data_IF_850204236351
#
_entry.id   IF_850204236351
#
_cell.length_a   1.000
_cell.length_b   1.000
_cell.length_c   1.000
_cell.angle_alpha   90.00
_cell.angle_beta   90.00
_cell.angle_gamma   90.00
#
_symmetry.space_group_name_H-M   'P 1'
#
loop_
_entity.id
_entity.type
_entity.pdbx_description
1 polymer ?
#
# COMPACT_ATOMS: atom_id res chain seq x y z
N UNK A 1 15.80 -12.10 14.97
CA UNK A 1 15.96 -13.26 15.18
C UNK A 1 14.67 -14.32 15.38
N UNK A 2 14.55 -15.27 14.40
CA UNK A 2 13.32 -15.77 14.32
C UNK A 2 13.58 -16.88 16.03
N UNK A 3 12.13 -17.00 16.45
CA UNK A 3 12.36 -17.71 17.69
C UNK A 3 13.61 -19.36 17.64
N UNK A 4 13.50 -19.74 16.38
CA UNK A 4 14.35 -21.30 16.04
C UNK A 4 15.32 -20.69 16.14
N UNK A 5 16.47 -19.85 15.52
CA UNK A 5 17.82 -19.99 16.39
C UNK A 5 18.33 -19.45 17.75
N UNK A 6 17.29 -19.25 18.25
CA UNK A 6 17.63 -18.94 20.30
C UNK A 6 17.41 -20.41 20.88
N UNK A 7 16.28 -20.95 19.97
CA UNK A 7 16.27 -22.57 20.17
C UNK A 7 17.45 -23.70 19.83
N UNK A 8 17.60 -23.21 18.70
CA UNK A 8 18.92 -24.01 18.09
C UNK A 8 20.18 -23.83 18.74
N UNK A 9 20.82 -22.63 19.16
CA UNK A 9 21.90 -22.11 19.49
C UNK A 9 22.03 -22.29 20.94
N UNK A 10 20.94 -21.89 21.48
CA UNK A 10 21.49 -21.36 23.21
C UNK A 10 20.75 -22.74 23.72
N UNK A 11 20.55 -23.84 23.42
CA UNK A 11 19.90 -24.69 23.71
C UNK A 11 21.53 -26.20 24.12
N UNK A 12 21.99 -26.37 22.26
CA UNK A 12 23.04 -26.98 22.43
C UNK A 12 23.90 -26.73 23.23
N UNK A 13 24.49 -25.42 23.28
CA UNK A 13 25.08 -24.48 23.72
C UNK A 13 25.68 -24.41 25.66
N UNK A 14 24.03 -24.89 26.07
CA UNK A 14 23.42 -24.79 27.17
C UNK A 14 23.68 -26.09 27.90
N UNK A 15 23.60 -27.42 27.00
CA UNK A 15 23.54 -28.47 27.08
C UNK A 15 24.98 -29.21 27.57
N UNK A 16 25.88 -28.50 26.19
CA UNK A 16 27.38 -28.71 26.46
C UNK A 16 27.96 -27.81 27.93
N UNK A 17 27.70 -26.90 28.37
CA UNK A 17 27.60 -25.92 29.71
C UNK A 17 27.52 -26.67 30.74
N UNK A 18 26.11 -27.34 30.90
CA UNK A 18 25.73 -28.34 32.00
C UNK A 18 26.20 -29.60 32.00
N UNK A 19 26.63 -30.15 30.60
CA UNK A 19 27.81 -31.85 30.53
C UNK A 19 28.66 -31.11 30.92
N UNK A 20 29.66 -29.98 30.37
CA UNK A 20 30.76 -29.75 31.35
C UNK A 20 31.00 -29.51 32.61
N UNK A 21 30.03 -29.32 33.56
CA UNK A 21 29.88 -28.72 34.72
C UNK A 21 29.82 -30.28 35.39
N UNK A 22 29.04 -30.95 34.90
CA UNK A 22 28.49 -32.37 35.76
C UNK A 22 29.49 -33.48 35.30
N UNK A 23 30.72 -32.93 34.19
CA UNK A 23 31.30 -34.12 34.22
C UNK A 23 33.28 -33.09 34.81
N UNK A 24 32.95 -31.95 34.89
CA UNK A 24 34.20 -31.64 36.31
C UNK A 24 33.90 -32.09 37.33
N UNK A 25 32.44 -32.39 38.12
CA UNK A 25 32.30 -33.00 38.75
C UNK A 25 32.35 -34.67 39.56
N UNK A 26 32.73 -35.45 38.28
CA UNK A 26 32.73 -36.83 38.19
C UNK A 26 34.19 -37.20 37.71
N UNK A 27 35.14 -36.77 37.03
CA UNK A 27 36.10 -37.28 36.53
C UNK A 27 37.43 -36.16 37.06
N UNK A 28 37.30 -35.25 38.25
CA UNK A 28 38.06 -34.15 38.86
C UNK A 28 39.50 -33.84 37.80
N UNK A 29 39.02 -33.64 36.31
CA UNK A 29 39.61 -32.76 35.57
C UNK A 29 39.22 -31.10 36.02
N UNK A 30 39.74 -30.58 36.77
CA UNK A 30 39.36 -29.36 37.13
C UNK A 30 39.56 -28.56 36.71
N UNK A 31 40.88 -28.13 35.33
CA UNK A 31 41.38 -27.29 34.28
C UNK A 31 40.60 -27.16 33.51
N UNK A 32 40.44 -28.48 32.60
CA UNK A 32 39.96 -28.53 31.49
C UNK A 32 38.31 -28.22 31.22
N UNK A 33 37.99 -28.83 32.26
CA UNK A 33 36.02 -28.51 32.01
C UNK A 33 35.44 -26.66 32.84
N UNK A 34 36.28 -26.16 33.69
CA UNK A 34 36.23 -25.31 34.03
C UNK A 34 36.29 -23.63 32.78
N UNK A 35 37.36 -24.07 32.28
CA UNK A 35 37.94 -23.42 31.12
C UNK A 35 37.01 -23.67 29.81
N UNK A 36 36.61 -24.92 29.43
CA UNK A 36 35.48 -25.36 28.46
C UNK A 36 33.86 -24.69 28.85
N UNK A 37 34.07 -24.64 30.18
CA UNK A 37 32.61 -23.77 30.59
C UNK A 37 32.38 -22.67 30.41
N UNK A 38 33.78 -21.81 30.97
CA UNK A 38 34.28 -20.25 31.05
C UNK A 38 34.37 -20.19 29.03
N UNK A 39 34.37 -20.78 28.32
CA UNK A 39 34.97 -20.28 27.08
C UNK A 39 33.07 -20.17 26.22
N UNK A 40 32.44 -21.69 26.73
CA UNK A 40 30.76 -21.65 26.31
C UNK A 40 29.86 -20.51 26.60
N UNK A 41 30.30 -19.86 28.24
CA UNK A 41 29.65 -18.75 28.73
C UNK A 41 30.39 -17.24 27.37
N UNK A 42 31.49 -17.24 27.45
CA UNK A 42 32.24 -16.41 26.60
C UNK A 42 31.46 -16.34 25.20
N UNK A 43 31.14 -17.34 24.33
CA UNK A 43 30.51 -17.22 23.22
C UNK A 43 28.64 -16.84 23.61
N UNK A 44 28.01 -17.81 24.52
CA UNK A 44 26.68 -17.07 24.58
C UNK A 44 26.90 -15.60 24.76
N UNK A 45 27.32 -15.36 25.65
CA UNK A 45 27.46 -13.30 25.53
C UNK A 45 27.99 -12.91 24.42
N UNK A 46 28.86 -13.22 23.83
CA UNK A 46 29.31 -12.62 22.56
C UNK A 46 28.25 -12.15 21.71
N UNK A 47 27.53 -13.80 21.48
CA UNK A 47 26.80 -13.76 20.37
C UNK A 47 25.27 -12.93 21.09
N UNK A 48 24.47 -13.27 22.04
CA UNK A 48 23.54 -12.55 22.41
C UNK A 48 23.94 -10.77 22.33
N UNK A 49 25.28 -10.49 23.05
CA UNK A 49 25.69 -9.03 22.64
C UNK A 49 26.02 -8.57 21.15
N UNK A 50 26.49 -8.86 20.17
CA UNK A 50 26.04 -8.57 18.77
C UNK A 50 25.26 -8.87 18.26
N UNK A 51 24.12 -9.81 18.65
CA UNK A 51 22.67 -9.90 18.21
C UNK A 51 21.75 -8.39 18.86
N UNK A 52 22.16 -8.13 20.20
CA UNK A 52 21.72 -7.41 20.78
C UNK A 52 21.75 -5.70 19.60
N UNK A 53 23.03 -5.54 19.77
CA UNK A 53 23.84 -4.68 19.02
C UNK A 53 23.05 -4.33 17.71
N UNK A 54 22.72 -5.52 16.88
CA UNK A 54 22.83 -5.53 15.57
C UNK A 54 20.98 -5.19 15.52
N UNK A 55 20.65 -5.49 16.02
CA UNK A 55 18.90 -5.06 16.58
C UNK A 55 18.61 -3.53 17.35
N UNK A 56 19.57 -3.16 17.55
CA UNK A 56 19.78 -1.92 18.56
C UNK A 56 20.09 -0.93 17.04
N UNK A 57 21.29 -1.41 16.56
CA UNK A 57 21.86 -0.71 15.10
C UNK A 57 20.24 -0.80 14.02
N UNK A 58 19.98 -1.81 13.69
CA UNK A 58 18.94 -1.90 12.86
C UNK A 58 17.69 -1.28 13.64
N UNK A 59 16.97 -1.02 14.40
CA UNK A 59 16.44 -0.18 14.66
C UNK A 59 16.34 1.24 14.62
N UNK A 60 17.57 1.68 15.48
CA UNK A 60 18.16 2.97 15.51
C UNK A 60 18.01 3.74 13.39
N UNK A 61 18.45 2.66 12.83
CA UNK A 61 19.12 3.15 11.29
C UNK A 61 17.56 3.19 10.44
N UNK A 62 17.09 1.68 11.15
CA UNK A 62 15.24 2.20 10.20
C UNK A 62 14.30 3.08 10.79
N UNK A 63 14.90 3.78 11.93
CA UNK A 63 13.46 4.27 12.33
C UNK A 63 13.48 6.37 11.55
N UNK A 64 14.02 6.43 11.26
CA UNK A 64 14.69 7.45 10.34
C UNK A 64 14.08 7.40 9.17
N UNK A 65 14.45 6.36 8.28
CA UNK A 65 13.90 5.77 6.78
C UNK A 65 12.45 5.57 6.49
N UNK A 66 12.25 4.82 8.20
CA UNK A 66 10.73 4.23 8.42
C UNK A 66 9.66 5.35 8.16
N UNK A 67 9.86 6.58 8.72
CA UNK A 67 9.25 7.69 8.74
C UNK A 67 8.84 8.25 7.44
N UNK A 68 10.50 8.30 7.08
CA UNK A 68 10.32 8.74 5.43
C UNK A 68 9.40 8.48 4.23
N UNK A 69 9.19 6.27 4.38
CA UNK A 69 8.62 5.89 4.06
C UNK A 69 7.14 5.98 4.00
N UNK A 70 6.95 6.39 5.41
CA UNK A 70 5.47 5.88 5.51
C UNK A 70 5.06 7.88 5.44
N UNK A 71 5.63 8.68 5.30
CA UNK A 71 5.50 10.18 4.92
C UNK A 71 5.49 9.77 3.02
N UNK A 72 6.63 9.30 2.63
CA UNK A 72 6.03 8.97 0.88
C UNK A 72 4.94 8.68 0.53
N UNK A 73 4.55 7.05 1.89
CA UNK A 73 3.11 6.26 1.63
C UNK A 73 1.93 7.13 1.31
N UNK A 74 1.68 7.72 2.23
CA UNK A 74 0.97 9.15 2.61
C UNK A 74 1.04 10.30 1.45
N UNK A 75 1.75 10.39 0.91
CA UNK A 75 1.85 11.36 -0.45
C UNK A 75 1.44 10.51 -1.45
N UNK A 76 1.69 9.38 -1.74
CA UNK A 76 1.45 8.42 -2.63
C UNK A 76 -0.06 8.64 -3.07
N UNK A 77 -1.19 7.96 -1.22
CA UNK A 77 -2.36 7.75 -1.24
C UNK A 77 -2.86 9.10 -1.55
N UNK A 78 -2.48 10.54 -1.14
CA UNK A 78 -3.20 11.71 -1.01
C UNK A 78 -3.05 11.71 -2.84
N UNK A 79 -1.92 11.36 -3.59
CA UNK A 79 -1.71 12.16 -5.12
C UNK A 79 -2.94 10.98 -5.81
N UNK A 80 -2.51 9.66 -5.21
CA UNK A 80 -3.52 8.76 -6.07
C UNK A 80 -4.93 9.09 -6.23
N UNK A 81 -5.50 9.42 -4.42
CA UNK A 81 -7.04 10.09 -4.35
C UNK A 81 -7.43 11.01 -5.64
N UNK A 82 -6.43 11.97 -5.59
CA UNK A 82 -6.66 13.13 -6.43
C UNK A 82 -6.80 12.83 -8.10
N UNK A 83 -6.03 12.05 -8.59
CA UNK A 83 -5.94 11.56 -9.58
C UNK A 83 -7.39 10.73 -9.83
N UNK A 84 -8.36 9.86 -8.44
CA UNK A 84 -9.41 9.46 -9.22
C UNK A 84 -9.98 10.44 -8.51
N UNK A 85 -9.89 11.84 -8.04
CA UNK A 85 -10.96 12.74 -7.88
C UNK A 85 -11.11 13.69 -9.68
N UNK A 86 -9.83 13.45 -9.90
CA UNK A 86 -9.65 14.58 -11.24
C UNK A 86 -10.10 13.58 -12.72
N UNK A 87 -9.77 12.44 -12.69
CA UNK A 87 -10.75 11.68 -13.39
C UNK A 87 -12.14 11.36 -13.29
N UNK A 88 -12.66 11.64 -12.21
CA UNK A 88 -14.58 11.64 -12.27
C UNK A 88 -14.52 13.62 -12.92
N UNK A 89 -13.54 14.04 -13.24
CA UNK A 89 -14.05 15.53 -13.53
C UNK A 89 -14.44 16.41 -12.72
N UNK A 90 -13.88 15.76 -11.20
CA UNK A 90 -13.97 16.52 -10.29
C UNK A 90 -12.88 17.96 -9.95
N UNK A 91 -13.91 19.34 -10.26
CA UNK A 91 -12.89 20.24 -10.17
C UNK A 91 -12.98 21.38 -8.53
N UNK A 92 -11.87 21.55 -7.78
CA UNK A 92 -12.25 21.98 -6.48
C UNK A 92 -12.99 23.38 -6.72
N UNK A 93 -14.17 23.97 -5.78
CA UNK A 93 -14.66 24.73 -5.50
C UNK A 93 -13.74 25.31 -4.37
N UNK A 94 -13.03 26.39 -4.65
CA UNK A 94 -12.37 27.50 -3.69
C UNK A 94 -13.17 27.80 -2.72
N UNK A 95 -14.05 28.22 -2.76
CA UNK A 95 -15.10 28.85 -1.90
C UNK A 95 -15.50 27.84 -0.92
N UNK A 96 -15.44 26.36 -1.47
CA UNK A 96 -15.73 25.41 -0.30
C UNK A 96 -14.56 25.06 0.66
N UNK A 97 -13.72 24.93 -0.19
CA UNK A 97 -12.13 25.11 0.11
C UNK A 97 -11.51 25.75 1.49
N UNK A 98 -12.00 26.80 1.20
CA UNK A 98 -11.67 28.36 1.76
C UNK A 98 -12.40 27.99 3.15
N UNK A 99 -14.14 27.53 3.28
CA UNK A 99 -14.49 27.51 4.20
C UNK A 99 -14.23 26.40 5.68
N UNK A 100 -13.50 24.97 4.77
CA UNK A 100 -12.89 23.68 5.08
C UNK A 100 -12.08 24.20 5.58
N UNK A 101 -10.66 24.76 5.07
CA UNK A 101 -9.59 25.47 5.71
C UNK A 101 -9.54 26.21 7.26
N UNK A 102 -10.90 27.01 6.93
CA UNK A 102 -11.18 28.49 7.88
C UNK A 102 -11.60 27.51 9.44
N UNK A 103 -12.67 26.59 8.75
CA UNK A 103 -12.78 25.85 10.07
C UNK A 103 -11.67 24.77 10.57
N UNK A 104 -10.72 24.86 10.18
CA UNK A 104 -9.31 24.07 10.31
C UNK A 104 -8.52 25.09 11.30
N UNK A 105 -8.62 26.15 11.46
CA UNK A 105 -7.91 27.44 12.03
C UNK A 105 -7.81 26.96 13.15
N UNK A 106 -6.45 26.12 13.71
CA UNK A 106 -6.47 25.86 15.02
C UNK A 106 -5.94 23.98 14.88
N UNK A 107 -5.51 23.62 14.04
CA UNK A 107 -5.07 22.29 13.87
C UNK A 107 -3.66 21.80 14.14
N UNK A 108 -2.85 21.03 14.36
CA UNK A 108 -1.95 20.42 14.02
C UNK A 108 -1.73 20.49 12.95
N UNK A 109 -0.30 20.27 12.21
CA UNK A 109 -0.05 20.13 10.53
C UNK A 109 -0.63 18.44 10.53
N UNK A 110 -0.66 17.95 11.19
CA UNK A 110 -1.14 16.44 11.05
C UNK A 110 -2.21 16.29 11.26
N UNK A 111 -2.95 16.88 12.35
CA UNK A 111 -4.90 16.61 12.25
C UNK A 111 -4.87 16.86 10.96
N UNK A 112 -4.52 18.22 10.59
CA UNK A 112 -5.48 19.11 9.13
C UNK A 112 -4.91 17.84 8.07
N UNK A 113 -3.53 17.69 8.20
CA UNK A 113 -3.29 16.00 6.60
C UNK A 113 -4.62 14.76 6.98
N UNK A 114 -4.65 14.37 8.53
CA UNK A 114 -5.51 13.46 8.62
C UNK A 114 -6.93 13.78 8.08
N UNK A 115 -7.51 15.22 8.70
CA UNK A 115 -8.70 15.21 8.01
C UNK A 115 -9.04 15.57 6.53
N UNK A 116 -8.01 16.32 6.20
CA UNK A 116 -8.00 16.98 4.92
C UNK A 116 -8.49 15.49 4.13
N UNK A 117 -7.73 14.51 4.22
CA UNK A 117 -7.57 13.07 3.59
C UNK A 117 -8.85 12.68 3.48
N UNK A 118 -9.71 12.47 5.03
CA UNK A 118 -10.91 11.80 5.25
C UNK A 118 -11.89 12.70 4.46
N UNK A 119 -11.93 14.08 4.03
CA UNK A 119 -12.48 14.55 3.95
C UNK A 119 -12.44 14.66 2.14
N UNK A 120 -11.36 14.24 1.54
CA UNK A 120 -11.30 14.04 0.13
C UNK A 120 -11.71 12.41 -0.03
N UNK A 121 -11.49 11.80 0.71
CA UNK A 121 -12.32 10.45 0.81
C UNK A 121 -13.46 9.99 0.67
N UNK A 122 -14.36 11.21 1.85
CA UNK A 122 -15.68 11.32 1.88
C UNK A 122 -16.25 11.94 0.11
N UNK A 123 -15.45 13.03 -0.71
CA UNK A 123 -15.95 13.17 -1.72
C UNK A 123 -15.86 12.53 -2.95
N UNK A 124 -14.84 11.34 -2.77
CA UNK A 124 -14.91 10.54 -3.86
C UNK A 124 -15.94 9.38 -3.61
N UNK A 125 -15.90 8.84 -2.35
CA UNK A 125 -17.55 8.03 -2.25
C UNK A 125 -18.29 8.60 -2.47
N UNK A 126 -18.90 10.09 -2.44
CA UNK A 126 -20.03 10.67 -2.96
C UNK A 126 -20.29 10.61 -4.08
N UNK A 127 -18.95 10.78 -5.00
CA UNK A 127 -18.72 10.78 -6.46
C UNK A 127 -19.44 9.85 -7.29
N UNK A 128 -18.88 8.73 -6.90
CA UNK A 128 -18.85 7.17 -7.08
C UNK A 128 -20.08 6.80 -7.16
N UNK A 129 -20.72 7.23 -6.09
CA UNK A 129 -22.05 6.46 -5.61
C UNK A 129 -23.23 7.27 -6.21
N UNK A 130 -23.58 8.28 -6.26
CA UNK A 130 -24.20 9.23 -6.88
C UNK A 130 -24.55 9.48 -8.60
N UNK A 131 -23.12 9.57 -9.05
CA UNK A 131 -23.37 10.38 -10.50
C UNK A 131 -21.99 9.65 -11.59
N UNK A 132 -21.54 8.40 -11.06
CA UNK A 132 -20.36 8.49 -11.79
C UNK A 132 -20.32 7.52 -12.81
N UNK A 133 -21.69 6.65 -13.01
CA UNK A 133 -21.75 5.74 -14.41
C UNK A 133 -22.08 6.98 -14.94
N UNK A 134 -22.84 7.96 -14.77
CA UNK A 134 -23.36 8.85 -15.87
C UNK A 134 -22.53 9.88 -16.51
N UNK A 135 -21.69 10.04 -15.51
CA UNK A 135 -20.50 10.80 -16.06
C UNK A 135 -19.73 10.20 -16.50
N UNK A 136 -18.88 8.90 -16.64
CA UNK A 136 -18.49 7.95 -17.47
C UNK A 136 -18.97 7.96 -18.72
N UNK A 137 -20.36 7.26 -18.60
CA UNK A 137 -20.87 7.56 -20.13
C UNK A 137 -21.16 8.32 -20.98
N UNK A 138 -21.01 9.67 -20.30
CA UNK A 138 -21.21 10.98 -20.72
C UNK A 138 -19.46 11.68 -21.35
N UNK A 139 -18.67 10.73 -21.30
CA UNK A 139 -17.45 11.12 -21.58
C UNK A 139 -17.06 10.57 -23.32
N UNK A 140 -16.76 12.62 -23.99
CA UNK A 140 -16.19 12.23 -25.01
C UNK A 140 -14.69 11.69 -24.87
N UNK A 141 -13.50 12.14 -26.42
CA UNK A 141 -13.06 11.20 -26.30
C UNK A 141 -11.75 12.30 -25.63
N UNK A 142 -11.61 13.34 -24.94
CA UNK A 142 -10.67 14.28 -24.50
C UNK A 142 -11.12 13.78 -23.03
N UNK A 143 -12.14 13.65 -22.74
CA UNK A 143 -12.23 13.30 -20.98
C UNK A 143 -12.03 12.06 -20.67
N UNK A 144 -12.33 11.46 -22.04
CA UNK A 144 -11.62 9.89 -21.64
C UNK A 144 -10.45 10.23 -21.74
N UNK A 145 -9.66 10.99 -22.58
CA UNK A 145 -7.82 10.55 -22.48
C UNK A 145 -7.39 11.28 -21.20
N UNK A 146 -8.01 12.49 -20.55
CA UNK A 146 -8.17 12.76 -19.52
C UNK A 146 -8.53 11.97 -18.34
N UNK A 147 -9.33 11.15 -17.97
CA UNK A 147 -9.62 9.89 -17.28
C UNK A 147 -8.32 8.83 -17.41
N UNK A 148 -7.93 8.75 -18.35
CA UNK A 148 -6.79 7.31 -18.36
C UNK A 148 -5.55 7.94 -18.46
N UNK A 149 -5.37 8.76 -18.03
CA UNK A 149 -3.97 9.89 -17.88
C UNK A 149 -3.50 9.63 -16.28
N UNK A 150 -5.02 10.26 -15.30
CA UNK A 150 -4.87 9.76 -14.19
C UNK A 150 -5.07 8.59 -13.85
N UNK A 151 -5.35 7.64 -14.26
CA UNK A 151 -5.34 6.18 -13.91
C UNK A 151 -4.00 5.82 -14.11
N UNK A 152 -3.51 5.94 -15.27
CA UNK A 152 -1.80 5.66 -15.46
C UNK A 152 -1.51 6.36 -14.28
N UNK A 153 -1.38 7.73 -13.89
CA UNK A 153 -0.42 8.38 -12.66
C UNK A 153 -0.54 7.01 -11.78
N UNK A 154 -1.80 6.80 -11.50
CA UNK A 154 -1.41 5.74 -10.53
C UNK A 154 -1.18 4.73 -10.39
N UNK A 155 -1.58 4.14 -11.38
CA UNK A 155 -0.81 2.80 -11.07
C UNK A 155 0.67 2.89 -11.83
N UNK A 156 1.59 3.83 -12.25
CA UNK A 156 3.28 4.54 -12.52
C UNK A 156 3.71 4.70 -10.89
N UNK A 157 2.55 5.28 -10.63
CA UNK A 157 2.99 6.14 -9.10
C UNK A 157 2.89 4.72 -8.18
N UNK A 158 1.78 3.71 -8.41
CA UNK A 158 2.39 2.55 -7.31
C UNK A 158 3.59 1.59 -8.19
N UNK A 159 3.75 1.20 -9.00
CA UNK A 159 5.03 0.65 -9.55
C UNK A 159 6.31 1.67 -9.01
N UNK A 160 6.39 2.46 -9.24
CA UNK A 160 7.52 3.34 -9.06
C UNK A 160 8.00 3.42 -7.56
N UNK A 161 6.58 3.40 -6.60
CA UNK A 161 6.70 3.30 -4.88
C UNK A 161 6.97 2.09 -4.49
N UNK A 162 6.72 0.73 -5.29
CA UNK A 162 7.28 -0.49 -5.05
C UNK A 162 8.43 -0.58 -5.56
N UNK A 163 9.35 -0.26 -6.71
CA UNK A 163 10.41 -0.48 -6.60
C UNK A 163 11.45 0.67 -5.66
N UNK A 164 11.14 1.23 -5.73
CA UNK A 164 12.09 2.26 -4.82
C UNK A 164 12.02 1.54 -3.01
N UNK A 165 10.58 1.46 -2.76
CA UNK A 165 10.21 1.02 -1.12
C UNK A 165 9.59 -0.43 -0.72
N UNK A 166 9.44 -1.22 -1.92
CA UNK A 166 9.05 -2.34 -1.34
C UNK A 166 9.56 -3.21 -0.27
N UNK A 167 11.17 -3.20 -0.20
CA UNK A 167 11.47 -4.24 0.83
C UNK A 167 11.24 -3.47 1.93
N UNK A 168 10.45 -1.95 2.02
CA UNK A 168 10.48 -1.55 3.09
C UNK A 168 9.35 -1.56 4.12
N UNK A 169 7.90 -1.97 3.08
CA UNK A 169 6.70 -2.45 3.37
C UNK A 169 6.55 -3.23 4.03
N UNK A 170 5.58 -3.43 5.11
CA UNK A 170 4.89 -4.40 5.67
C UNK A 170 4.48 -5.04 4.75
N UNK A 171 4.35 -6.42 4.81
CA UNK A 171 3.54 -7.14 4.03
C UNK A 171 2.13 -7.01 3.51
N UNK A 172 1.71 -6.14 4.69
CA UNK A 172 0.20 -5.91 4.71
C UNK A 172 0.02 -4.23 3.31
N UNK A 173 0.94 -3.79 3.86
CA UNK A 173 0.90 -2.10 3.05
C UNK A 173 1.75 -2.55 1.53
N UNK A 174 2.48 -3.32 1.44
CA UNK A 174 3.05 -4.53 -0.22
C UNK A 174 1.83 -4.87 -0.60
N UNK A 175 0.73 -5.85 -0.62
CA UNK A 175 -0.16 -5.99 -0.90
C UNK A 175 -0.91 -5.34 -1.12
N UNK A 176 -1.76 -4.23 -0.86
CA UNK A 176 -2.22 -2.82 -0.90
C UNK A 176 -1.63 -2.09 -1.98
N UNK A 177 -0.45 -2.12 -1.90
CA UNK A 177 0.13 -1.18 -3.26
C UNK A 177 0.27 -1.64 -4.46
N UNK A 178 0.40 -3.31 -4.33
CA UNK A 178 -0.25 -4.31 -5.81
C UNK A 178 -1.12 -4.28 -6.19
N UNK A 179 -2.26 -4.17 -5.13
CA UNK A 179 -3.97 -4.42 -5.47
C UNK A 179 -4.28 -2.86 -5.70
N UNK A 180 -3.67 -1.85 -5.52
CA UNK A 180 -3.76 -0.68 -5.93
C UNK A 180 -3.50 -0.98 -7.65
N UNK A 181 -2.12 -0.93 -7.79
CA UNK A 181 -1.98 -1.11 -9.15
C UNK A 181 -2.23 -1.70 -9.75
N UNK A 182 -3.04 -3.64 -9.60
CA UNK A 182 -3.58 -4.27 -10.25
C UNK A 182 -5.05 -3.98 -10.93
N UNK A 183 -5.76 -2.91 -9.89
CA UNK A 183 -7.02 -2.25 -10.09
C UNK A 183 -6.76 -1.06 -10.95
N UNK A 184 -5.61 -0.32 -10.90
CA UNK A 184 -5.63 0.47 -11.96
C UNK A 184 -5.49 0.06 -13.42
N UNK A 185 -4.51 -0.95 -13.84
CA UNK A 185 -3.84 -1.86 -14.45
C UNK A 185 -5.25 -2.62 -15.49
N UNK A 186 -6.37 -2.79 -14.31
CA UNK A 186 -7.18 -3.26 -15.09
C UNK A 186 -8.44 -2.81 -15.52
N UNK A 187 -8.55 -1.03 -14.84
CA UNK A 187 -9.09 0.24 -15.47
C UNK A 187 -8.77 0.45 -16.61
N UNK A 188 -7.42 0.26 -17.17
CA UNK A 188 -6.66 0.91 -18.26
C UNK A 188 -7.01 -0.39 -19.55
N UNK A 189 -6.68 -1.42 -18.98
CA UNK A 189 -7.43 -2.41 -20.00
C UNK A 189 -8.40 -2.47 -20.20
N UNK A 190 -9.67 -2.56 -19.26
CA UNK A 190 -10.53 -2.34 -20.08
C UNK A 190 -11.05 -1.14 -20.71
N UNK A 191 -10.29 0.10 -20.82
CA UNK A 191 -10.53 0.95 -22.12
C UNK A 191 -9.99 0.91 -23.24
N UNK A 192 -8.77 0.27 -23.04
CA UNK A 192 -8.10 -0.30 -24.46
C UNK A 192 -8.48 -1.09 -25.20
N UNK A 193 -9.30 -2.05 -24.61
CA UNK A 193 -9.19 -3.66 -25.01
C UNK A 193 -10.84 -3.31 -25.53
N UNK A 194 -11.79 -2.87 -24.42
CA UNK A 194 -13.16 -3.19 -24.29
C UNK A 194 -13.78 -2.25 -25.31
N UNK A 195 -13.71 -0.82 -24.95
CA UNK A 195 -14.22 0.61 -24.89
C UNK A 195 -13.57 0.40 -26.39
N UNK A 196 -12.49 1.15 -26.90
CA UNK A 196 -11.83 1.07 -27.90
C UNK A 196 -12.02 0.13 -29.34
N UNK A 197 -11.43 -0.91 -28.65
CA UNK A 197 -11.68 -1.92 -29.53
C UNK A 197 -12.82 -3.03 -30.15
N UNK A 198 -13.58 -2.97 -28.96
CA UNK A 198 -15.29 -3.76 -29.26
C UNK A 198 -16.39 -2.82 -29.02
N UNK A 199 -16.59 -1.58 -28.42
CA UNK A 199 -17.99 -0.89 -28.38
C UNK A 199 -17.91 0.50 -28.74
N UNK A 200 -16.64 1.10 -29.30
CA UNK A 200 -16.64 2.24 -30.17
C UNK A 200 -16.59 1.57 -31.60
N UNK A 201 -16.47 0.87 -32.36
CA UNK A 201 -16.95 0.07 -33.62
C UNK A 201 -18.27 -0.35 -34.09
N UNK A 202 -18.39 -0.81 -32.36
CA UNK A 202 -20.43 -1.81 -32.52
C UNK A 202 -21.14 -0.48 -32.16
N UNK A 203 -20.74 0.56 -31.59
CA UNK A 203 -21.91 1.63 -31.67
C UNK A 203 -21.75 2.45 -33.09
N UNK A 204 -20.98 2.18 -33.98
CA UNK A 204 -20.57 3.22 -35.47
C UNK A 204 -21.58 2.26 -36.44
N UNK A 205 -21.41 1.12 -35.98
CA UNK A 205 -21.90 -0.55 -36.61
C UNK A 205 -23.52 -0.87 -36.70
N UNK A 206 -23.86 0.06 -35.72
CA UNK A 206 -25.58 -0.19 -34.83
C UNK A 206 -26.25 0.64 -35.76
N UNK A 207 -26.61 -0.63 -37.15
CA UNK A 207 -27.85 0.37 -37.51
C UNK A 207 -29.00 -0.12 -37.28
N UNK A 208 -29.14 -0.90 -36.31
CA UNK A 208 -31.13 -1.50 -36.32
C UNK A 208 -31.33 -0.63 -34.98
N UNK A 209 -32.79 -0.77 -34.58
CA UNK A 209 -32.82 -0.22 -33.13
C UNK A 209 -32.59 -1.28 -31.96
N UNK A 210 -32.44 -3.05 -32.55
CA UNK A 210 -32.15 -3.32 -31.68
C UNK A 210 -30.99 -3.89 -31.24
N UNK A 211 -29.83 -3.68 -32.29
CA UNK A 211 -28.69 -3.76 -32.25
C UNK A 211 -27.77 -2.09 -31.11
N UNK A 212 -29.13 -0.94 -31.56
CA UNK A 212 -28.57 0.09 -30.72
C UNK A 212 -28.78 -0.10 -29.41
N UNK A 213 -29.93 -0.85 -28.85
CA UNK A 213 -30.14 -1.49 -27.68
C UNK A 213 -29.41 -1.87 -27.03
N UNK A 214 -28.65 -2.93 -27.60
CA UNK A 214 -27.75 -4.50 -26.93
C UNK A 214 -26.38 -3.11 -26.89
N UNK A 215 -25.47 -2.36 -27.59
CA UNK A 215 -24.69 -1.81 -27.79
C UNK A 215 -24.77 -0.66 -26.56
N UNK A 216 -26.12 -0.23 -26.06
CA UNK A 216 -26.21 0.75 -24.80
C UNK A 216 -26.30 0.16 -23.77
N UNK A 217 -26.69 -1.17 -23.66
CA UNK A 217 -26.96 -2.19 -22.53
C UNK A 217 -25.50 -2.30 -22.14
N UNK A 218 -24.72 -3.11 -23.14
CA UNK A 218 -23.28 -3.23 -22.75
C UNK A 218 -22.08 -1.99 -22.90
N UNK A 219 -22.79 -0.85 -23.15
CA UNK A 219 -22.03 0.56 -22.47
C UNK A 219 -22.29 0.52 -21.08
N UNK A 220 -23.56 0.33 -20.62
CA UNK A 220 -23.58 0.93 -19.36
C UNK A 220 -23.24 -0.51 -18.72
N UNK A 221 -23.53 -1.21 -18.81
CA UNK A 221 -22.62 -2.15 -18.15
C UNK A 221 -21.36 -2.31 -17.83
N UNK A 222 -20.63 -2.02 -18.69
CA UNK A 222 -19.06 -1.77 -19.11
C UNK A 222 -18.53 -0.32 -18.01
N UNK A 223 -19.21 0.54 -18.13
CA UNK A 223 -19.68 1.53 -16.92
C UNK A 223 -19.59 0.97 -15.34
N UNK A 224 -20.19 0.50 -15.08
CA UNK A 224 -20.63 -0.09 -14.16
C UNK A 224 -19.41 -0.66 -13.32
N UNK A 225 -18.98 -1.69 -14.26
CA UNK A 225 -17.65 -2.26 -14.08
C UNK A 225 -16.71 -1.13 -13.42
N UNK A 226 -16.04 -0.07 -14.60
CA UNK A 226 -15.13 0.86 -13.76
C UNK A 226 -15.72 1.45 -12.82
N UNK A 227 -16.82 1.87 -12.51
CA UNK A 227 -17.07 2.76 -10.83
C UNK A 227 -16.74 1.65 -10.52
N UNK A 228 -17.75 0.40 -10.11
CA UNK A 228 -16.60 -0.68 -9.28
C UNK A 228 -15.83 -0.87 -9.07
N UNK A 229 -14.58 -0.68 -10.04
CA UNK A 229 -13.21 -0.79 -9.78
C UNK A 229 -12.36 0.58 -9.43
N UNK A 230 -13.12 1.53 -9.53
CA UNK A 230 -12.47 2.86 -8.76
C UNK A 230 -13.31 2.77 -7.26
N UNK A 231 -14.37 2.22 -6.76
CA UNK A 231 -14.88 2.32 -5.79
C UNK A 231 -13.79 1.23 -5.13
N UNK A 232 -13.56 0.15 -5.55
CA UNK A 232 -12.38 -0.61 -4.89
C UNK A 232 -11.00 -0.08 -4.65
N UNK A 233 -11.06 0.86 -5.62
CA UNK A 233 -9.84 1.27 -5.41
C UNK A 233 -9.14 2.41 -4.24
N UNK A 234 -10.41 3.12 -4.56
CA UNK A 234 -10.64 4.11 -3.41
C UNK A 234 -10.60 3.65 -1.34
N UNK A 235 -11.23 1.95 -1.90
CA UNK A 235 -11.45 1.43 -0.51
C UNK A 235 -10.12 1.25 -0.41
N UNK A 236 -9.12 0.70 -0.88
CA UNK A 236 -8.08 0.04 -0.79
C UNK A 236 -6.87 1.25 -0.90
N UNK A 237 -7.25 2.46 -1.08
CA UNK A 237 -6.49 3.81 -0.85
C UNK A 237 -6.61 4.08 0.82
N UNK A 238 -8.22 4.28 1.22
CA UNK A 238 -8.15 4.43 2.73
C UNK A 238 -7.44 3.76 3.37
N UNK A 239 -7.41 2.27 3.08
CA UNK A 239 -6.99 1.06 4.41
C UNK A 239 -5.61 1.40 4.40
N UNK A 240 -5.03 1.96 3.00
CA UNK A 240 -3.74 2.39 3.15
C UNK A 240 -3.47 3.38 3.94
N UNK A 241 -4.04 4.20 3.81
CA UNK A 241 -4.23 5.58 4.33
C UNK A 241 -3.79 5.20 6.29
N UNK A 242 -5.53 4.65 6.69
CA UNK A 242 -5.24 4.08 8.10
C UNK A 242 -4.01 3.36 8.48
N UNK A 243 -3.54 2.97 8.10
CA UNK A 243 -2.14 2.28 8.15
C UNK A 243 -0.51 3.18 8.17
N UNK A 244 -1.03 3.64 6.94
CA UNK A 244 0.12 5.05 7.53
C UNK A 244 0.34 5.79 8.53
N UNK A 245 -0.86 6.04 9.23
CA UNK A 245 -0.88 7.30 10.06
C UNK A 245 -0.79 6.76 11.51
#
# INVERSE_FOLDING_TARGET
MTKSLWRELFIPLFVIFAVSIILHWWLGWDGFFINLSTEVIGIVVTIGYVDYILKKYEKKEWQIPHSRVIKRLQYFVNRSINDCLYSLQYSYDFSEWVKTIRDFSGFSQDDFSTKFHSELLSVVKIKLKKDAVVTISNFDNEKWEHFVKHIESIHDSAEAFLLSFGDKLTPEQYTLVLDIQDTAESVLIMRETIYKNILSPLKVAAETPENIEIVKVMTRHYDEDIVSRLSTLTEMLEKLFKIAA
#
